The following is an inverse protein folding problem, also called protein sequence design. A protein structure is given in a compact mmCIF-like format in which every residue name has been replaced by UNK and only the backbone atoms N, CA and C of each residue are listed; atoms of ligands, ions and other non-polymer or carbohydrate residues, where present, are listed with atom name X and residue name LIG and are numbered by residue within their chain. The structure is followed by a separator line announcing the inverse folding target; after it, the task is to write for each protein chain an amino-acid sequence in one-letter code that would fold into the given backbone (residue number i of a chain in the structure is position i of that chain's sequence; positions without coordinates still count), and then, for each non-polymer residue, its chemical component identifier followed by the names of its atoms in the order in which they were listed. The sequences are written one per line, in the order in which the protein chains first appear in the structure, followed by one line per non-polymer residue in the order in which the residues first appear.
data_IF_833751562508
#
_entry.id   IF_833751562508
#
_cell.length_a   1.000
_cell.length_b   1.000
_cell.length_c   1.000
_cell.angle_alpha   90.00
_cell.angle_beta   90.00
_cell.angle_gamma   90.00
#
_symmetry.space_group_name_H-M   'P 1'
#
loop_
_entity.id
_entity.type
_entity.pdbx_description
1 polymer ?
#
# COMPACT_ATOMS: atom_id res chain seq x y z
N UNK A 1 -14.21 70.45 -14.20
CA UNK A 1 -14.53 69.40 -12.77
C UNK A 1 -15.31 68.82 -13.53
N UNK A 2 -15.85 67.61 -14.17
CA UNK A 2 -17.17 66.83 -14.03
C UNK A 2 -16.72 65.28 -14.36
N UNK A 3 -15.80 65.20 -15.13
CA UNK A 3 -14.74 64.23 -15.53
C UNK A 3 -13.92 63.40 -13.94
N UNK A 4 -13.90 63.53 -12.84
CA UNK A 4 -13.49 62.84 -11.93
C UNK A 4 -14.02 62.33 -11.17
N UNK A 5 -15.36 63.03 -10.63
CA UNK A 5 -16.42 62.11 -10.34
C UNK A 5 -16.92 60.96 -10.10
N UNK A 6 -17.13 61.22 -11.70
CA UNK A 6 -17.79 59.56 -12.23
C UNK A 6 -16.45 57.90 -11.99
N UNK A 7 -15.47 58.71 -12.47
CA UNK A 7 -14.25 57.61 -12.32
C UNK A 7 -14.21 57.13 -10.49
N UNK A 8 -14.47 58.37 -9.88
CA UNK A 8 -14.36 57.58 -8.80
C UNK A 8 -15.44 56.64 -7.97
N UNK A 9 -16.74 57.24 -9.00
CA UNK A 9 -17.79 56.41 -8.72
C UNK A 9 -17.86 54.63 -8.84
N UNK A 10 -17.24 55.12 -10.01
CA UNK A 10 -17.26 53.39 -10.63
C UNK A 10 -15.97 52.36 -10.13
N UNK A 11 -15.05 53.28 -9.84
CA UNK A 11 -13.98 52.27 -8.58
C UNK A 11 -14.56 52.03 -7.38
N UNK A 12 -15.36 52.69 -6.64
CA UNK A 12 -15.99 52.09 -5.39
C UNK A 12 -17.25 51.17 -5.70
N UNK A 13 -17.95 51.00 -6.67
CA UNK A 13 -18.94 50.35 -7.38
C UNK A 13 -17.70 48.68 -7.41
N UNK A 14 -16.67 48.75 -8.28
CA UNK A 14 -16.15 47.50 -8.55
C UNK A 14 -15.33 47.13 -7.25
N UNK A 15 -15.15 47.56 -6.08
CA UNK A 15 -14.64 47.23 -4.69
C UNK A 15 -15.50 46.75 -3.72
N UNK A 16 -17.00 47.43 -4.52
CA UNK A 16 -17.71 46.69 -3.85
C UNK A 16 -18.77 45.07 -4.02
N UNK A 17 -18.09 45.02 -5.12
CA UNK A 17 -18.19 43.52 -5.40
C UNK A 17 -16.88 42.34 -5.01
N UNK A 18 -16.39 42.51 -4.01
CA UNK A 18 -15.90 41.59 -2.99
C UNK A 18 -17.10 40.72 -2.51
N UNK A 19 -17.56 40.06 -3.72
CA UNK A 19 -18.19 38.92 -4.23
C UNK A 19 -17.30 37.71 -2.92
N UNK A 20 -17.25 37.32 -1.90
CA UNK A 20 -16.86 36.19 -1.54
C UNK A 20 -16.67 35.04 -2.64
N UNK A 21 -15.76 35.05 -3.46
CA UNK A 21 -15.78 33.55 -4.01
C UNK A 21 -15.65 32.28 -2.68
N UNK A 22 -16.08 32.38 -2.12
CA UNK A 22 -16.34 30.67 -1.07
C UNK A 22 -15.55 29.82 -2.38
N UNK A 23 -14.65 29.41 -2.32
CA UNK A 23 -14.13 28.46 -3.28
C UNK A 23 -15.11 27.25 -2.59
N UNK A 24 -15.75 26.37 -2.74
CA UNK A 24 -16.47 25.67 -2.68
C UNK A 24 -15.43 24.62 -1.91
N UNK A 25 -15.30 24.49 -0.48
CA UNK A 25 -14.21 23.75 0.19
C UNK A 25 -14.69 22.15 -0.39
N UNK A 26 -14.00 20.90 -0.82
CA UNK A 26 -14.58 19.73 -0.79
C UNK A 26 -14.41 19.19 0.50
N UNK A 27 -15.36 18.53 0.56
CA UNK A 27 -15.58 17.62 2.07
C UNK A 27 -14.78 16.31 2.02
N UNK A 28 -13.29 16.70 2.52
CA UNK A 28 -12.32 15.87 2.42
C UNK A 28 -12.65 15.10 3.60
N UNK A 29 -13.23 15.12 4.37
CA UNK A 29 -13.13 13.97 5.43
C UNK A 29 -14.16 13.20 4.79
N UNK A 30 -15.57 13.47 4.21
CA UNK A 30 -16.31 12.05 3.49
C UNK A 30 -15.42 11.55 2.33
N UNK A 31 -14.57 12.12 1.70
CA UNK A 31 -13.79 11.86 0.82
C UNK A 31 -13.27 10.83 1.34
N UNK A 32 -12.33 10.99 2.09
CA UNK A 32 -11.73 9.95 3.08
C UNK A 32 -12.40 8.91 3.34
N UNK A 33 -13.06 9.14 4.40
CA UNK A 33 -14.31 7.95 4.51
C UNK A 33 -14.73 6.87 3.76
N UNK A 34 -15.24 7.84 2.46
CA UNK A 34 -15.48 6.89 1.34
C UNK A 34 -14.50 5.83 0.82
N UNK A 35 -13.13 6.49 0.92
CA UNK A 35 -12.32 6.33 0.41
C UNK A 35 -11.75 4.59 0.92
N UNK A 36 -11.44 4.75 2.23
CA UNK A 36 -11.44 3.70 3.42
C UNK A 36 -12.95 2.59 3.03
N UNK A 37 -14.02 2.93 2.77
CA UNK A 37 -15.24 2.15 2.49
C UNK A 37 -14.69 1.21 1.42
N UNK A 38 -14.53 2.13 0.07
CA UNK A 38 -13.87 0.97 -1.11
C UNK A 38 -12.90 -0.23 -0.76
N UNK A 39 -11.97 0.06 -0.04
CA UNK A 39 -11.30 -0.62 0.83
C UNK A 39 -11.87 -1.93 1.31
N UNK A 40 -12.93 -1.43 1.61
CA UNK A 40 -13.72 -2.93 2.21
C UNK A 40 -14.45 -3.46 1.28
N UNK A 41 -15.05 -2.73 0.11
CA UNK A 41 -14.97 -3.29 -0.52
C UNK A 41 -14.91 -4.17 -1.72
N UNK A 42 -13.76 -4.00 -1.51
CA UNK A 42 -12.29 -5.01 -2.15
C UNK A 42 -11.53 -6.07 -1.26
N UNK A 43 -12.46 -6.73 0.15
CA UNK A 43 -11.75 -7.42 0.85
C UNK A 43 -12.29 -9.33 -0.08
N UNK A 44 -11.20 -9.84 0.11
CA UNK A 44 -11.65 -11.46 -0.25
C UNK A 44 -11.27 -12.26 0.74
N UNK A 45 -12.04 -13.14 1.30
CA UNK A 45 -12.40 -14.33 2.34
C UNK A 45 -13.55 -14.01 2.83
N UNK A 46 -12.97 -14.84 4.70
CA UNK A 46 -14.38 -14.41 5.89
C UNK A 46 -14.68 -12.83 6.20
N UNK A 47 -15.65 -12.12 5.69
CA UNK A 47 -16.07 -10.57 6.33
C UNK A 47 -16.22 -11.28 7.18
N UNK A 48 -15.34 -9.46 8.15
CA UNK A 48 -15.63 -9.58 9.83
C UNK A 48 -17.50 -8.92 9.95
N UNK A 49 -17.91 -9.57 11.31
CA UNK A 49 -19.30 -9.93 11.79
C UNK A 49 -19.74 -7.93 11.19
N UNK A 50 -18.46 -7.36 11.57
CA UNK A 50 -18.53 -5.49 11.78
C UNK A 50 -18.82 -4.93 10.24
N UNK A 51 -18.58 -6.17 8.84
CA UNK A 51 -18.59 -5.31 7.64
C UNK A 51 -19.52 -4.50 7.30
N UNK A 52 -19.09 -2.86 6.94
CA UNK A 52 -20.13 -2.00 6.58
C UNK A 52 -20.39 -1.96 5.24
N UNK A 53 -20.05 -2.86 4.48
CA UNK A 53 -20.51 -2.95 3.34
C UNK A 53 -22.02 -4.06 2.91
N UNK A 54 -23.32 -3.73 3.00
CA UNK A 54 -23.86 -4.50 3.29
C UNK A 54 -24.01 -5.36 1.75
N UNK A 55 -23.58 -4.88 1.02
CA UNK A 55 -23.83 -6.05 -0.66
C UNK A 55 -22.39 -6.78 -0.36
N UNK A 56 -21.41 -7.16 0.02
CA UNK A 56 -20.14 -7.55 -0.32
C UNK A 56 -20.57 -9.34 1.18
N UNK A 57 -20.25 -10.38 0.54
CA UNK A 57 -20.13 -11.27 1.07
C UNK A 57 -18.63 -12.34 1.45
N UNK A 58 -18.81 -13.37 1.97
CA UNK A 58 -18.14 -14.04 2.25
C UNK A 58 -17.76 -14.50 0.89
N UNK A 59 -16.52 -14.49 0.43
CA UNK A 59 -15.89 -15.05 -1.24
C UNK A 59 -14.43 -15.73 -1.31
N UNK A 60 -13.79 -16.32 -1.76
CA UNK A 60 -12.80 -16.98 -2.40
C UNK A 60 -12.22 -18.02 -1.16
N UNK A 61 -13.29 -18.32 -0.48
CA UNK A 61 -13.02 -19.24 1.05
C UNK A 61 -12.15 -20.67 0.76
N UNK A 62 -12.01 -20.99 -0.51
CA UNK A 62 -11.08 -22.58 -1.01
C UNK A 62 -9.62 -21.54 -1.40
N UNK A 63 -9.61 -20.30 -1.28
CA UNK A 63 -8.52 -19.79 -1.39
C UNK A 63 -6.82 -20.73 -0.92
N UNK A 64 -5.88 -21.01 -2.31
CA UNK A 64 -4.66 -21.39 -1.24
C UNK A 64 -5.03 -23.09 -0.96
N UNK A 65 -6.00 -23.53 -1.33
CA UNK A 65 -6.12 -25.07 -1.24
C UNK A 65 -5.66 -26.36 -1.99
N UNK A 66 -5.63 -25.62 -3.45
CA UNK A 66 -4.64 -25.88 -4.17
C UNK A 66 -2.94 -26.30 -3.94
N UNK A 67 -2.37 -25.30 -3.40
CA UNK A 67 -1.09 -25.05 -2.71
C UNK A 67 -0.89 -25.47 -1.46
N UNK A 68 -2.27 -26.78 -0.60
CA UNK A 68 -2.17 -26.68 0.63
C UNK A 68 -1.47 -25.38 1.46
N UNK A 69 -2.17 -24.50 1.68
CA UNK A 69 -2.14 -23.67 2.60
C UNK A 69 -3.44 -22.56 2.44
N UNK A 70 -3.62 -22.02 3.69
CA UNK A 70 -4.52 -21.24 4.04
C UNK A 70 -4.28 -20.00 2.99
N UNK A 71 -4.79 -19.05 1.91
CA UNK A 71 -4.48 -17.98 1.45
C UNK A 71 -5.65 -17.04 1.59
N UNK A 72 -6.97 -17.31 2.34
CA UNK A 72 -8.55 -16.78 2.29
C UNK A 72 -7.56 -15.41 2.82
N UNK A 73 -8.52 -14.10 2.32
CA UNK A 73 -8.24 -12.90 2.68
C UNK A 73 -7.82 -11.84 1.84
N UNK A 74 -7.39 -11.02 2.39
CA UNK A 74 -6.86 -10.00 1.20
C UNK A 74 -7.66 -9.18 0.55
N UNK A 75 -6.99 -8.48 -0.66
CA UNK A 75 -7.55 -7.70 -1.22
C UNK A 75 -7.88 -8.05 -2.52
N UNK A 76 -8.77 -7.75 -3.59
CA UNK A 76 -9.01 -8.10 -5.18
C UNK A 76 -8.50 -6.95 -5.29
N UNK A 77 -7.75 -6.99 -6.49
CA UNK A 77 -6.90 -6.06 -6.99
C UNK A 77 -7.63 -4.88 -7.85
N UNK A 78 -8.46 -5.01 -8.75
CA UNK A 78 -9.25 -3.96 -9.43
C UNK A 78 -10.73 -4.39 -9.36
N UNK A 79 -11.49 -4.00 -10.51
CA UNK A 79 -12.83 -4.72 -10.70
C UNK A 79 -12.94 -6.34 -10.82
N UNK A 80 -12.10 -6.80 -10.95
CA UNK A 80 -11.54 -8.52 -11.18
C UNK A 80 -11.86 -9.21 -9.83
N UNK A 81 -11.45 -10.59 -9.65
CA UNK A 81 -11.07 -11.34 -8.64
C UNK A 81 -9.87 -11.96 -7.99
N UNK A 82 -8.77 -11.18 -9.60
CA UNK A 82 -7.69 -11.60 -9.00
C UNK A 82 -6.81 -11.01 -7.49
N UNK A 83 -5.84 -11.17 -7.04
CA UNK A 83 -5.16 -11.25 -5.61
C UNK A 83 -3.72 -11.02 -6.34
N UNK A 84 -3.28 -9.89 -6.46
CA UNK A 84 -1.96 -9.77 -7.20
C UNK A 84 -1.24 -9.11 -5.79
N UNK A 85 -0.29 -9.58 -6.04
CA UNK A 85 0.61 -9.46 -4.38
C UNK A 85 1.49 -7.78 -4.51
N UNK A 86 2.27 -7.80 -5.84
CA UNK A 86 2.39 -6.52 -5.93
C UNK A 86 2.12 -5.11 -5.74
N UNK A 87 0.98 -4.96 -6.39
CA UNK A 87 -0.41 -3.69 -5.62
C UNK A 87 -0.77 -3.48 -4.48
N UNK A 88 -1.28 -4.62 -4.07
CA UNK A 88 -1.70 -5.04 -2.99
C UNK A 88 -0.64 -4.42 -1.67
N UNK A 89 0.74 -5.25 -1.92
CA UNK A 89 1.66 -4.76 -0.62
C UNK A 89 1.85 -3.17 -1.36
N UNK A 90 2.32 -3.01 -2.17
CA UNK A 90 2.21 -1.18 -2.37
C UNK A 90 1.11 -0.26 -1.64
N UNK A 91 -0.18 -0.86 -1.97
CA UNK A 91 -1.42 0.00 -1.33
C UNK A 91 -1.53 -0.18 0.27
N UNK A 92 -0.68 -1.15 0.88
CA UNK A 92 -0.71 -1.92 2.54
C UNK A 92 0.63 -0.93 2.86
N UNK A 93 1.50 -0.50 2.36
CA UNK A 93 2.51 0.32 2.51
C UNK A 93 1.73 1.64 2.50
N UNK A 94 1.60 2.14 0.98
CA UNK A 94 1.05 3.56 1.22
C UNK A 94 0.02 4.24 2.08
N UNK A 95 -0.85 3.09 2.53
CA UNK A 95 -2.02 2.55 3.75
C UNK A 95 -1.01 3.20 5.03
N UNK A 96 -0.31 2.40 5.33
CA UNK A 96 0.72 2.89 6.62
C UNK A 96 1.54 3.66 6.83
N UNK A 97 2.38 4.81 5.42
CA UNK A 97 2.75 5.52 5.39
C UNK A 97 1.68 6.84 5.59
N UNK A 98 0.79 6.61 5.23
CA UNK A 98 -0.87 7.40 5.59
C UNK A 98 -0.76 8.12 6.69
N UNK A 99 -0.87 6.48 7.69
CA UNK A 99 -1.76 6.29 8.81
C UNK A 99 -0.55 6.75 9.80
N UNK A 100 0.81 6.32 9.67
CA UNK A 100 1.98 7.06 10.09
C UNK A 100 2.27 8.36 10.52
N UNK A 101 1.89 9.22 8.99
CA UNK A 101 2.47 10.94 8.82
C UNK A 101 1.25 11.45 9.19
N UNK A 102 0.10 11.13 9.00
CA UNK A 102 -1.28 11.92 9.32
C UNK A 102 -2.08 11.33 10.28
N UNK A 103 -1.75 10.57 11.13
CA UNK A 103 -1.71 9.92 12.49
C UNK A 103 -2.87 10.64 13.03
N UNK A 104 -2.76 12.24 13.70
CA UNK A 104 -3.50 13.04 14.35
C UNK A 104 -5.01 13.58 13.77
N UNK A 105 -4.71 14.09 12.69
CA UNK A 105 -5.69 14.28 11.58
C UNK A 105 -6.72 12.79 11.15
N UNK A 106 -6.59 11.97 10.90
CA UNK A 106 -6.98 10.59 11.24
C UNK A 106 -7.76 10.57 12.56
N UNK A 107 -7.01 10.34 13.70
CA UNK A 107 -7.37 10.51 14.67
C UNK A 107 -8.83 11.53 14.88
N UNK A 108 -8.78 12.95 14.16
CA UNK A 108 -9.42 13.94 14.74
C UNK A 108 -10.61 13.82 13.94
N UNK A 109 -10.72 13.19 12.75
CA UNK A 109 -11.98 12.87 11.82
C UNK A 109 -12.40 11.64 12.31
N UNK A 110 -12.10 10.29 13.12
CA UNK A 110 -12.58 9.35 13.60
C UNK A 110 -12.48 7.83 12.30
N UNK A 111 -11.53 8.23 11.75
CA UNK A 111 -10.92 7.13 10.56
C UNK A 111 -9.68 6.74 11.02
N UNK A 112 -8.95 6.86 12.26
CA UNK A 112 -8.02 6.41 11.67
C UNK A 112 -7.84 4.33 12.19
N UNK A 113 -8.88 4.14 12.83
CA UNK A 113 -9.40 2.69 13.19
C UNK A 113 -9.71 2.55 11.98
N UNK A 114 -10.31 2.59 10.77
CA UNK A 114 -10.69 2.10 9.76
C UNK A 114 -9.52 2.10 8.97
N UNK A 115 -8.67 2.41 9.12
CA UNK A 115 -7.34 2.53 8.42
C UNK A 115 -6.22 1.55 8.77
N UNK A 116 -6.40 1.33 10.21
CA UNK A 116 -5.93 0.25 10.87
C UNK A 116 -5.99 -0.68 10.62
N UNK A 117 -7.53 -0.75 10.86
CA UNK A 117 -8.70 -2.44 10.02
C UNK A 117 -8.25 -2.79 8.68
N UNK A 118 -8.17 -1.43 8.22
CA UNK A 118 -7.41 -1.55 6.63
C UNK A 118 -6.33 -2.67 6.05
N UNK A 119 -5.06 -2.00 6.81
CA UNK A 119 -4.15 -2.11 7.17
C UNK A 119 -3.86 -3.88 7.65
N UNK A 120 -4.20 -3.66 8.76
CA UNK A 120 -4.43 -5.08 9.75
C UNK A 120 -5.08 -6.36 8.46
N UNK A 121 -5.98 -5.89 7.55
CA UNK A 121 -6.63 -6.71 6.70
C UNK A 121 -5.58 -7.63 5.90
N UNK A 122 -4.40 -6.21 4.72
CA UNK A 122 -3.59 -6.94 4.24
C UNK A 122 -2.54 -7.73 4.79
N UNK A 123 -1.87 -7.01 6.19
CA UNK A 123 -1.23 -8.25 6.79
C UNK A 123 -1.23 -9.13 7.20
N UNK A 124 -2.34 -9.55 7.48
CA UNK A 124 -3.16 -10.93 8.20
C UNK A 124 -3.11 -11.59 6.98
N UNK A 125 -3.10 -11.33 5.74
CA UNK A 125 -3.04 -12.01 4.29
C UNK A 125 -1.44 -12.28 4.22
N UNK A 126 -0.46 -10.84 4.11
CA UNK A 126 0.72 -11.26 4.09
C UNK A 126 1.43 -11.88 4.90
N UNK A 127 0.89 -12.80 5.96
CA UNK A 127 1.17 -13.38 7.41
C UNK A 127 1.31 -14.92 6.93
N UNK A 128 -0.36 -15.00 6.04
CA UNK A 128 -0.57 -16.50 5.78
C UNK A 128 0.00 -16.49 4.48
N UNK A 129 0.50 -15.72 3.21
CA UNK A 129 1.20 -15.78 2.25
C UNK A 129 2.95 -16.01 2.07
N UNK A 130 2.93 -16.22 3.71
CA UNK A 130 5.01 -15.84 3.99
C UNK A 130 4.67 -16.87 4.71
N UNK A 131 3.67 -17.38 5.04
CA UNK A 131 3.55 -18.58 6.20
C UNK A 131 4.73 -20.12 5.92
N UNK A 132 5.43 -20.27 4.55
CA UNK A 132 6.47 -21.35 4.46
C UNK A 132 7.60 -20.48 4.63
N UNK A 133 8.90 -21.31 5.15
CA UNK A 133 10.46 -19.62 5.23
C UNK A 133 10.67 -20.32 3.76
N UNK A 134 11.06 -19.16 3.13
CA UNK A 134 11.64 -18.58 2.15
C UNK A 134 11.13 -18.66 1.02
N UNK A 135 9.68 -18.53 1.23
CA UNK A 135 8.93 -18.91 -0.02
C UNK A 135 7.72 -17.57 0.53
N UNK A 136 7.05 -17.06 -0.65
CA UNK A 136 6.00 -15.85 -0.80
C UNK A 136 4.69 -16.27 -1.75
N UNK A 137 3.75 -16.65 -1.44
CA UNK A 137 2.22 -16.73 -2.44
C UNK A 137 2.30 -15.48 -2.91
N UNK A 138 2.32 -15.41 -4.32
CA UNK A 138 2.16 -13.94 -4.92
C UNK A 138 0.49 -13.42 -5.45
N UNK A 139 0.37 -14.86 -5.76
CA UNK A 139 -0.77 -14.62 -6.43
C UNK A 139 -1.77 -16.07 -6.71
N UNK A 140 -3.32 -15.21 -6.25
CA UNK A 140 -4.17 -16.26 -6.06
C UNK A 140 -5.00 -15.78 -7.26
N UNK A 141 -5.08 -16.87 -8.07
CA UNK A 141 -6.72 -16.48 -9.23
C UNK A 141 -5.79 -16.57 -10.55
N UNK A 142 -6.46 -17.07 -11.75
CA UNK A 142 -5.73 -17.21 -13.01
C UNK A 142 -6.13 -16.10 -13.57
N UNK A 143 -5.59 -15.20 -14.23
CA UNK A 143 -6.21 -13.95 -14.51
C UNK A 143 -7.11 -14.11 -15.66
N UNK A 144 -6.82 -14.87 -16.39
CA UNK A 144 -7.19 -14.92 -18.11
C UNK A 144 -8.96 -15.95 -17.77
N UNK A 145 -8.49 -17.16 -16.84
CA UNK A 145 -10.26 -17.66 -16.25
C UNK A 145 -10.54 -16.46 -15.35
N UNK A 146 -10.51 -16.03 -14.77
CA UNK A 146 -11.14 -14.19 -14.27
C UNK A 146 -11.96 -13.53 -15.07
N UNK A 147 -10.66 -12.96 -15.95
CA UNK A 147 -11.31 -11.83 -16.79
C UNK A 147 -12.18 -12.42 -17.84
N UNK A 148 -12.50 -13.63 -18.27
CA UNK A 148 -13.31 -14.38 -19.03
C UNK A 148 -14.91 -14.18 -18.27
N UNK A 149 -14.79 -13.62 -16.88
CA UNK A 149 -16.05 -13.80 -16.03
C UNK A 149 -16.57 -13.05 -15.62
N UNK A 150 -17.53 -12.05 -15.80
CA UNK A 150 -18.25 -11.32 -15.16
C UNK A 150 -19.04 -11.61 -13.97
N UNK A 151 -18.51 -11.73 -12.67
CA UNK A 151 -19.14 -12.55 -12.19
C UNK A 151 -19.10 -11.78 -10.50
N UNK A 152 -19.42 -12.06 -9.65
CA UNK A 152 -19.96 -11.36 -8.36
C UNK A 152 -18.96 -12.36 -7.53
N UNK A 153 -17.40 -11.77 -6.39
CA UNK A 153 -16.64 -12.93 -5.93
C UNK A 153 -17.32 -13.51 -5.23
N UNK A 154 -18.70 -13.59 -4.43
CA UNK A 154 -19.41 -14.64 -3.84
C UNK A 154 -19.62 -15.74 -4.58
N UNK A 155 -20.01 -15.72 -6.00
CA UNK A 155 -20.07 -16.62 -7.13
C UNK A 155 -19.25 -17.18 -8.25
N UNK A 156 -18.32 -17.02 -7.54
CA UNK A 156 -17.07 -17.89 -8.27
C UNK A 156 -17.06 -19.38 -8.11
N UNK A 157 -17.16 -19.51 -8.93
CA UNK A 157 -16.38 -21.17 -9.63
C UNK A 157 -16.07 -21.90 -10.68
N UNK A 158 -14.42 -20.95 -11.06
CA UNK A 158 -13.81 -21.33 -11.35
C UNK A 158 -12.42 -21.59 -10.32
N UNK A 159 -11.64 -22.87 -10.65
CA UNK A 159 -10.55 -23.07 -9.89
C UNK A 159 -9.53 -21.43 -10.01
N UNK A 160 -9.40 -21.67 -8.85
CA UNK A 160 -8.66 -20.23 -8.36
C UNK A 160 -6.94 -20.78 -8.24
N UNK A 161 -6.03 -20.90 -8.79
CA UNK A 161 -4.77 -20.99 -9.08
C UNK A 161 -3.39 -20.46 -8.60
N UNK A 162 -2.49 -20.69 -7.77
CA UNK A 162 -1.59 -20.36 -6.71
C UNK A 162 -0.53 -20.10 -7.25
N UNK A 163 -0.15 -18.38 -7.28
CA UNK A 163 1.68 -18.42 -8.07
C UNK A 163 2.40 -17.78 -6.64
N UNK A 164 3.69 -18.57 -6.83
CA UNK A 164 4.71 -18.42 -5.91
C UNK A 164 5.96 -17.95 -6.34
N UNK A 165 7.07 -17.29 -5.50
CA UNK A 165 8.21 -17.15 -5.66
C UNK A 165 9.09 -17.69 -4.23
N UNK A 166 10.21 -18.35 -4.54
CA UNK A 166 10.78 -18.65 -3.45
C UNK A 166 12.21 -19.23 -3.76
N UNK A 167 13.36 -19.96 -3.88
CA UNK A 167 14.65 -19.82 -3.90
C UNK A 167 14.79 -20.52 -5.26
N UNK A 168 13.79 -20.62 -6.13
CA UNK A 168 14.21 -21.43 -7.41
C UNK A 168 13.29 -20.71 -8.59
N UNK A 169 12.88 -19.42 -8.29
CA UNK A 169 11.40 -18.56 -8.57
C UNK A 169 12.14 -17.36 -8.25
N UNK A 170 12.67 -16.47 -8.31
CA UNK A 170 12.94 -15.11 -7.82
C UNK A 170 11.76 -14.22 -8.24
N UNK A 171 11.76 -13.23 -7.30
CA UNK A 171 11.20 -12.05 -7.72
C UNK A 171 10.92 -10.95 -6.48
N UNK A 172 12.34 -10.35 -6.83
CA UNK A 172 13.10 -9.64 -5.76
C UNK A 172 11.67 -8.27 -5.15
N UNK A 173 11.10 -8.26 -6.40
CA UNK A 173 9.84 -7.29 -6.37
C UNK A 173 9.25 -6.77 -5.43
N UNK A 174 8.28 -7.63 -5.84
CA UNK A 174 7.10 -8.32 -4.97
C UNK A 174 7.63 -8.61 -3.41
N UNK A 175 8.85 -9.34 -2.78
CA UNK A 175 9.63 -10.05 -1.95
C UNK A 175 9.99 -8.25 -1.32
N UNK A 176 10.10 -7.36 -1.60
CA UNK A 176 10.75 -6.28 -1.37
C UNK A 176 9.61 -5.25 -0.59
N UNK A 177 8.87 -5.36 -1.38
CA UNK A 177 7.15 -4.18 -1.43
C UNK A 177 6.78 -4.92 -0.09
N UNK A 178 6.58 -6.09 -0.42
CA UNK A 178 5.69 -7.01 0.53
C UNK A 178 6.39 -6.77 2.32
N UNK A 179 7.89 -6.93 2.32
CA UNK A 179 8.74 -6.70 3.45
C UNK A 179 8.47 -4.59 3.77
N UNK A 180 8.27 -4.13 2.56
CA UNK A 180 8.21 -2.76 3.56
C UNK A 180 6.92 -2.56 3.52
N UNK A 181 5.61 -3.21 3.50
CA UNK A 181 4.19 -2.84 3.67
C UNK A 181 4.26 -4.08 5.24
N UNK A 182 4.74 -5.03 5.76
CA UNK A 182 5.10 -5.48 6.82
C UNK A 182 5.97 -4.54 8.00
N UNK A 183 6.77 -3.77 7.16
CA UNK A 183 7.88 -3.03 7.97
C UNK A 183 7.11 -1.80 8.47
N UNK A 184 6.71 -1.10 7.64
CA UNK A 184 5.82 0.03 7.86
C UNK A 184 4.52 -0.19 8.60
N UNK A 185 3.59 -1.11 8.95
CA UNK A 185 2.72 -1.36 9.43
C UNK A 185 3.18 -1.90 10.86
N UNK A 186 4.35 -2.15 10.65
CA UNK A 186 5.03 -2.60 12.15
C UNK A 186 5.15 -1.39 13.11
N UNK A 187 5.39 -0.23 12.67
CA UNK A 187 5.18 1.02 12.86
C UNK A 187 4.03 1.35 13.41
N UNK A 188 3.12 1.37 12.61
CA UNK A 188 1.69 1.61 13.24
C UNK A 188 0.93 0.84 13.78
N UNK A 189 1.16 -0.65 14.11
CA UNK A 189 0.43 -1.26 15.55
C UNK A 189 1.46 -1.15 16.61
N UNK A 190 3.27 -0.85 16.59
CA UNK A 190 3.62 -0.55 17.60
C UNK A 190 3.60 -0.41 18.84
N UNK A 191 2.66 0.95 19.07
CA UNK A 191 2.02 1.15 20.75
C UNK A 191 0.80 0.70 21.27
N UNK A 192 -0.25 0.10 20.50
CA UNK A 192 -1.54 -0.68 19.88
C UNK A 192 -1.45 -2.01 19.85
N UNK A 193 -0.99 -2.47 19.70
CA UNK A 193 -0.72 -4.07 19.42
C UNK A 193 0.67 -4.84 19.13
N UNK A 194 1.47 -4.63 20.10
CA UNK A 194 3.25 -4.71 20.32
C UNK A 194 3.09 -6.19 19.67
N UNK A 195 2.97 -7.01 19.94
CA UNK A 195 2.78 -8.91 19.52
C UNK A 195 2.72 -8.91 17.95
N UNK A 196 1.70 -8.09 17.74
CA UNK A 196 1.40 -8.13 16.15
C UNK A 196 2.60 -7.43 15.61
N UNK A 197 2.75 -6.28 16.22
CA UNK A 197 4.18 -5.01 15.49
C UNK A 197 4.95 -6.24 15.04
N UNK A 198 5.62 -6.97 16.09
CA UNK A 198 6.98 -7.64 16.75
C UNK A 198 6.82 -8.91 15.42
N UNK A 199 5.33 -9.54 14.87
CA UNK A 199 5.42 -10.35 14.06
C UNK A 199 5.91 -9.99 12.65
N UNK A 200 5.32 -8.60 12.15
CA UNK A 200 5.24 -7.97 11.17
C UNK A 200 6.64 -7.63 10.78
N UNK A 201 6.75 -6.89 11.72
CA UNK A 201 8.80 -6.80 12.00
C UNK A 201 9.48 -8.08 11.28
N UNK A 202 9.64 -9.09 12.37
CA UNK A 202 10.21 -10.43 12.15
C UNK A 202 9.87 -10.76 10.54
N UNK A 203 8.72 -10.59 10.04
CA UNK A 203 8.52 -11.15 8.51
C UNK A 203 9.02 -10.25 7.72
N UNK A 204 8.86 -8.97 7.69
CA UNK A 204 9.75 -7.93 6.80
C UNK A 204 11.38 -8.01 6.96
N UNK A 205 11.90 -8.58 8.00
CA UNK A 205 13.14 -9.08 8.10
C UNK A 205 13.24 -10.38 6.91
N UNK A 206 12.38 -11.26 7.03
CA UNK A 206 12.30 -12.55 6.32
C UNK A 206 12.41 -12.27 5.20
N UNK A 207 11.51 -11.43 4.70
CA UNK A 207 11.19 -11.42 3.03
C UNK A 207 12.31 -10.36 2.43
N UNK A 208 12.65 -9.63 3.29
CA UNK A 208 13.75 -8.52 2.76
C UNK A 208 15.12 -9.30 2.38
N UNK A 209 15.16 -10.71 3.63
CA UNK A 209 16.54 -11.49 3.18
C UNK A 209 15.93 -12.43 2.42
N UNK A 210 14.72 -12.88 1.94
CA UNK A 210 14.22 -13.65 0.70
C UNK A 210 14.52 -12.81 -0.71
N UNK A 211 14.45 -11.70 -0.69
CA UNK A 211 14.70 -10.49 -1.99
C UNK A 211 16.29 -10.66 -2.33
N UNK A 212 16.76 -10.69 -1.39
CA UNK A 212 18.39 -10.23 -1.40
C UNK A 212 18.93 -10.89 -2.03
N UNK A 213 18.46 -12.50 -1.07
CA UNK A 213 19.49 -14.04 -1.57
C UNK A 213 19.26 -14.22 -2.80
N UNK A 214 17.99 -14.08 -3.54
CA UNK A 214 17.74 -14.64 -4.77
C UNK A 214 17.29 -13.19 -5.50
N UNK A 215 18.26 -12.51 -5.89
CA UNK A 215 17.78 -11.08 -6.85
C UNK A 215 17.60 -11.97 -7.94
N UNK A 216 16.27 -11.32 -9.15
CA UNK A 216 16.12 -11.54 -10.36
C UNK A 216 14.20 -11.16 -9.90
N UNK A 217 13.94 -10.45 -11.37
CA UNK A 217 12.98 -10.47 -11.60
C UNK A 217 11.63 -11.46 -11.34
N UNK A 218 10.57 -11.07 -11.49
CA UNK A 218 8.98 -11.56 -11.37
C UNK A 218 8.38 -11.33 -12.45
N UNK A 219 8.59 -11.51 -13.47
CA UNK A 219 6.94 -11.19 -14.74
C UNK A 219 5.98 -12.26 -14.53
N UNK A 220 5.81 -13.31 -13.38
CA UNK A 220 4.36 -13.89 -13.04
C UNK A 220 3.18 -13.32 -13.38
N UNK A 221 2.68 -12.01 -12.74
CA UNK A 221 1.72 -11.24 -12.94
C UNK A 221 1.49 -10.34 -13.97
N UNK A 222 2.96 -10.88 -15.04
CA UNK A 222 2.55 -9.99 -16.74
C UNK A 222 1.07 -10.89 -17.22
N UNK A 223 0.52 -10.37 -17.95
CA UNK A 223 0.90 -8.76 -18.66
C UNK A 223 0.26 -7.71 -18.06
N UNK A 224 -0.41 -7.74 -16.48
CA UNK A 224 -1.04 -7.17 -15.69
C UNK A 224 -0.24 -6.15 -15.13
N UNK A 225 0.76 -6.66 -14.47
CA UNK A 225 1.44 -6.10 -13.40
C UNK A 225 3.12 -6.71 -13.27
N UNK A 226 3.67 -6.49 -14.67
CA UNK A 226 4.94 -5.99 -15.26
C UNK A 226 5.77 -5.62 -14.31
N UNK A 227 7.18 -5.67 -14.13
CA UNK A 227 8.12 -5.19 -13.52
C UNK A 227 8.56 -3.94 -14.63
N UNK A 228 8.58 -3.30 -14.94
CA UNK A 228 9.11 -2.07 -15.95
C UNK A 228 10.24 -1.61 -15.35
N UNK A 229 9.97 -1.05 -14.09
CA UNK A 229 11.06 0.02 -13.28
C UNK A 229 12.34 -1.47 -12.55
N UNK A 230 12.37 -2.29 -12.50
CA UNK A 230 13.44 -3.45 -12.28
C UNK A 230 12.61 -4.07 -10.63
N UNK A 231 13.48 -3.77 -9.91
CA UNK A 231 14.12 -4.13 -8.33
C UNK A 231 14.68 -3.29 -7.14
N UNK A 232 15.28 -2.40 -8.04
CA UNK A 232 16.26 -1.34 -7.33
C UNK A 232 15.37 -0.96 -6.26
N UNK A 233 14.48 -0.32 -6.88
CA UNK A 233 13.52 0.99 -5.74
C UNK A 233 12.99 0.58 -4.89
N UNK A 234 11.91 -0.87 -5.34
CA UNK A 234 11.69 -1.63 -3.66
C UNK A 234 12.88 -1.98 -2.85
N UNK A 235 13.92 -2.59 -3.62
CA UNK A 235 15.10 -2.87 -2.56
C UNK A 235 15.39 -1.69 -1.48
N UNK A 236 15.98 -0.33 -2.58
CA UNK A 236 15.96 0.67 -1.43
C UNK A 236 14.54 1.17 -0.61
N UNK A 237 13.45 0.93 -1.14
CA UNK A 237 11.97 1.43 -0.48
C UNK A 237 11.54 0.06 0.86
N UNK A 238 12.04 -0.94 0.76
CA UNK A 238 12.08 -1.64 2.13
C UNK A 238 13.61 -1.74 3.04
N UNK A 239 14.27 -1.53 2.43
CA UNK A 239 15.29 -1.14 3.25
C UNK A 239 15.24 0.13 4.04
N UNK A 240 14.51 1.02 3.37
CA UNK A 240 13.93 2.77 3.81
C UNK A 240 12.82 2.29 5.49
N UNK A 241 12.21 1.55 5.09
CA UNK A 241 11.00 1.43 5.82
C UNK A 241 11.33 0.61 6.42
N UNK A 242 12.60 -0.43 6.74
CA UNK A 242 13.28 -1.11 7.95
C UNK A 242 13.89 -0.62 8.88
N UNK A 243 14.58 0.52 8.04
CA UNK A 243 15.62 1.64 9.18
C UNK A 243 14.64 2.22 9.60
N UNK A 244 13.37 2.72 9.57
CA UNK A 244 12.30 3.39 10.09
C UNK A 244 11.98 2.70 11.25
N UNK A 245 11.64 1.40 10.70
CA UNK A 245 11.12 0.90 11.89
C UNK A 245 11.83 0.19 13.45
N UNK A 246 13.39 -0.03 12.74
CA UNK A 246 14.41 -0.47 13.71
C UNK A 246 15.60 0.39 13.87
N UNK A 247 15.64 1.47 13.28
CA UNK A 247 16.99 2.39 13.72
C UNK A 247 18.32 1.56 13.50
N UNK A 248 18.22 0.13 12.64
CA UNK A 248 19.01 -0.30 12.43
C UNK A 248 20.54 0.20 11.46
N UNK A 249 21.85 -0.01 12.15
CA UNK A 249 22.73 0.96 10.88
C UNK A 249 23.07 0.05 9.77
N UNK A 250 22.67 -1.46 9.93
CA UNK A 250 22.80 -2.27 8.66
C UNK A 250 21.66 -1.50 7.28
N UNK A 251 20.47 -1.20 7.63
CA UNK A 251 19.92 -0.47 6.69
C UNK A 251 20.22 0.48 6.54
N UNK A 252 20.86 1.59 7.23
CA UNK A 252 21.18 2.79 7.03
C UNK A 252 22.81 2.70 6.23
N UNK A 253 23.61 1.75 5.89
CA UNK A 253 24.74 1.38 5.68
C UNK A 253 24.25 0.94 4.05
N UNK A 254 23.36 0.37 3.94
CA UNK A 254 22.67 -0.04 2.48
C UNK A 254 22.27 1.40 1.72
N UNK A 255 21.57 1.67 2.75
CA UNK A 255 20.49 3.52 2.28
C UNK A 255 21.84 4.45 1.57
N UNK A 256 23.08 4.47 2.56
CA UNK A 256 24.63 5.61 2.22
C UNK A 256 25.31 4.67 1.13
N UNK A 257 25.12 3.95 0.78
CA UNK A 257 26.41 3.16 -0.32
C UNK A 257 25.96 2.36 -0.74
N UNK A 258 24.73 1.52 -1.04
CA UNK A 258 24.32 0.37 -1.97
C UNK A 258 23.02 1.10 -2.76
N UNK A 259 22.46 2.15 -2.44
CA UNK A 259 21.76 2.68 -2.71
C UNK A 259 21.32 3.24 -4.43
N UNK A 260 20.90 3.51 -5.63
CA UNK A 260 21.03 4.07 -6.59
C UNK A 260 20.11 5.01 -6.84
N UNK A 261 20.50 6.28 -7.07
CA UNK A 261 19.65 7.43 -7.62
C UNK A 261 19.05 7.28 -8.64
N UNK A 262 17.69 7.48 -8.99
CA UNK A 262 17.31 7.61 -9.98
C UNK A 262 16.80 9.18 -9.71
N UNK A 263 16.43 9.95 -11.37
CA UNK A 263 15.44 11.38 -11.15
C UNK A 263 13.63 10.43 -11.67
N UNK A 264 12.85 10.66 -10.95
CA UNK A 264 11.61 10.29 -11.55
C UNK A 264 10.21 11.01 -11.63
N UNK A 265 9.20 10.93 -12.06
CA UNK A 265 8.20 11.97 -12.07
C UNK A 265 6.98 11.79 -11.22
N UNK A 266 7.08 10.40 -10.88
CA UNK A 266 6.03 9.24 -10.44
C UNK A 266 6.76 8.75 -9.09
N UNK A 267 5.59 7.97 -8.48
CA UNK A 267 5.69 7.29 -7.63
C UNK A 267 3.95 6.17 -7.61
N UNK A 268 4.40 5.24 -8.23
CA UNK A 268 3.34 4.29 -7.88
C UNK A 268 3.37 2.63 -7.88
N UNK A 269 2.62 1.52 -7.86
CA UNK A 269 2.97 -0.13 -7.54
C UNK A 269 4.62 -0.80 -7.58
N UNK A 270 4.67 0.07 -9.35
CA UNK A 270 5.77 -0.40 -9.93
C UNK A 270 7.25 0.70 -9.47
N UNK A 271 7.28 1.67 -9.34
CA UNK A 271 8.03 2.88 -9.15
C UNK A 271 8.01 3.54 -7.69
N UNK A 272 9.22 2.95 -6.70
CA UNK A 272 8.95 3.95 -5.64
C UNK A 272 10.47 4.56 -5.25
N UNK A 273 11.21 5.28 -5.88
CA UNK A 273 12.10 5.97 -5.89
C UNK A 273 11.64 7.51 -5.02
N UNK A 274 11.06 8.16 -5.94
CA UNK A 274 10.16 9.31 -5.64
C UNK A 274 9.74 8.93 -3.72
N UNK A 275 9.01 8.28 -3.34
CA UNK A 275 8.86 7.98 -2.17
C UNK A 275 9.85 7.58 -1.29
N UNK A 276 10.79 6.87 -1.45
CA UNK A 276 11.87 6.36 -0.95
C UNK A 276 12.97 8.09 -0.41
N UNK A 277 12.68 8.67 -1.88
CA UNK A 277 13.61 9.91 -1.76
C UNK A 277 13.01 10.79 -0.59
N UNK A 278 11.43 11.06 -0.36
CA UNK A 278 10.94 11.52 0.75
C UNK A 278 11.08 11.27 1.84
N UNK A 279 10.70 10.02 2.11
CA UNK A 279 11.51 9.25 3.33
C UNK A 279 12.65 10.10 4.14
N UNK A 280 13.76 9.69 3.04
CA UNK A 280 15.20 9.67 3.61
C UNK A 280 15.44 11.19 4.08
N UNK A 281 14.35 12.16 3.31
CA UNK A 281 14.85 13.74 3.74
C UNK A 281 15.04 13.68 5.27
N UNK A 282 14.13 13.13 5.90
CA UNK A 282 13.57 13.27 7.55
C UNK A 282 14.83 12.61 7.89
N UNK A 283 15.79 11.35 7.40
CA UNK A 283 17.06 10.63 8.05
C UNK A 283 18.43 11.47 7.92
N UNK A 284 18.64 11.77 6.56
CA UNK A 284 19.52 12.65 6.62
C UNK A 284 19.70 14.10 7.33
N UNK A 285 18.65 14.61 7.19
CA UNK A 285 18.44 16.00 8.16
C UNK A 285 19.34 15.78 9.56
N UNK A 286 18.85 14.26 10.35
CA UNK A 286 19.71 14.00 11.41
C UNK A 286 21.05 13.65 11.30
N UNK A 287 21.58 13.46 10.22
CA UNK A 287 22.91 13.06 10.37
C UNK A 287 23.67 13.93 10.10
N UNK A 288 22.91 15.18 8.93
CA UNK A 288 24.03 16.33 8.79
C UNK A 288 24.32 17.21 10.16
N UNK A 289 23.31 16.72 11.03
CA UNK A 289 23.30 17.61 12.17
C UNK A 289 24.47 16.93 13.54
N UNK A 290 25.15 16.05 13.06
CA UNK A 290 26.01 15.01 13.91
C UNK A 290 27.46 15.57 13.26
#
# INVERSE_FOLDING_TARGET
MKMTLLGMIFLSLLIGLNGKVEAQAHNYKEALAKSIIFLECQRSGKLPPNNRVPWRGDSGLDDGKLANVDLIGGYYDAGDNVKYGLPMAFTVTTLSWGAIFYQKQLQAVGELQHIRDAIRWGTDYFLKASSRPKRLYVQVGDPVQDHQCWIRPENMHMPRTVLKIDEHTPGTEIAAETAAAMAASSIVFRDIDHVYSHKLLNKAKSLLSLAGSHRGTYDGECPFYCSYSGFNDEMQWAVTWLYKATRNNTYLHYILEESIDAVVGEFNWDLKYAGTQILLTEVCIIYKNL
#
